data_IF_314406653234
#
_entry.id   IF_314406653234
#
_cell.length_a   1.000
_cell.length_b   1.000
_cell.length_c   1.000
_cell.angle_alpha   90.00
_cell.angle_beta   90.00
_cell.angle_gamma   90.00
#
_symmetry.space_group_name_H-M   'P 1'
#
loop_
_entity.id
_entity.type
_entity.pdbx_description
1 polymer ?
#
# COMPACT_ATOMS: atom_id res chain seq x y z
N UNK A 1 16.26 -7.69 67.49
CA UNK A 1 15.93 -6.66 66.90
C UNK A 1 17.20 -6.26 65.88
N UNK A 2 16.81 -6.89 64.38
CA UNK A 2 17.68 -6.04 63.09
C UNK A 2 19.20 -6.27 63.08
N UNK A 3 19.68 -6.45 62.45
CA UNK A 3 19.18 -7.32 60.65
C UNK A 3 20.22 -8.00 60.23
N UNK A 4 19.43 -9.03 59.31
CA UNK A 4 20.24 -10.29 58.16
C UNK A 4 20.30 -9.77 57.35
N UNK A 5 21.52 -9.62 56.47
CA UNK A 5 22.28 -9.16 55.27
C UNK A 5 22.22 -10.54 54.28
N UNK A 6 21.19 -10.29 53.79
CA UNK A 6 20.50 -11.11 52.94
C UNK A 6 21.38 -10.31 51.50
N UNK A 7 22.68 -10.58 51.21
CA UNK A 7 23.32 -10.47 49.88
C UNK A 7 22.71 -11.80 48.89
N UNK A 8 21.90 -10.74 48.43
CA UNK A 8 21.21 -11.65 46.91
C UNK A 8 22.73 -12.04 46.08
N UNK A 9 23.33 -13.02 46.50
CA UNK A 9 23.69 -12.96 44.85
C UNK A 9 22.79 -13.37 43.81
N UNK A 10 22.25 -12.29 43.18
CA UNK A 10 21.37 -12.53 41.71
C UNK A 10 23.06 -13.65 40.58
N UNK A 11 22.26 -14.55 40.85
CA UNK A 11 23.18 -15.65 39.87
C UNK A 11 22.32 -15.09 38.23
N UNK A 12 23.03 -14.10 38.05
CA UNK A 12 23.06 -13.56 36.34
C UNK A 12 23.35 -14.62 35.79
N UNK A 13 22.79 -15.80 35.25
CA UNK A 13 23.10 -15.99 33.71
C UNK A 13 23.33 -15.31 33.21
N UNK A 14 24.61 -14.85 32.83
CA UNK A 14 25.55 -14.45 31.62
C UNK A 14 25.13 -14.87 30.60
N UNK A 15 24.14 -14.81 30.09
CA UNK A 15 23.84 -15.79 28.63
C UNK A 15 25.00 -15.27 27.73
N UNK A 16 26.09 -16.58 27.62
CA UNK A 16 27.16 -15.98 26.95
C UNK A 16 26.62 -14.62 25.48
N UNK A 17 27.81 -14.19 25.36
CA UNK A 17 27.31 -13.42 24.26
C UNK A 17 28.51 -14.04 22.94
N UNK A 18 27.74 -15.12 22.49
CA UNK A 18 28.84 -15.23 21.32
C UNK A 18 29.80 -14.55 20.49
N UNK A 19 30.96 -15.16 20.43
CA UNK A 19 32.01 -13.94 20.02
C UNK A 19 32.52 -14.23 18.41
N UNK A 20 31.54 -15.45 17.90
CA UNK A 20 31.87 -15.68 16.90
C UNK A 20 30.96 -15.06 15.68
N UNK A 21 31.54 -14.69 14.54
CA UNK A 21 30.26 -13.64 13.47
C UNK A 21 30.80 -15.01 12.37
N UNK A 22 29.21 -15.16 11.84
CA UNK A 22 29.22 -15.90 10.43
C UNK A 22 29.65 -14.61 9.37
N UNK A 23 30.40 -14.77 8.05
CA UNK A 23 30.71 -13.64 7.58
C UNK A 23 28.86 -13.29 6.25
N UNK A 24 28.85 -11.92 6.62
CA UNK A 24 27.37 -11.15 6.59
C UNK A 24 26.56 -11.61 5.26
N UNK A 25 26.56 -12.28 4.29
CA UNK A 25 25.65 -12.96 3.59
C UNK A 25 25.32 -14.82 4.24
N UNK A 26 25.63 -14.65 5.44
CA UNK A 26 24.74 -16.66 5.65
C UNK A 26 23.67 -16.29 6.32
N UNK A 27 22.51 -15.91 5.81
CA UNK A 27 21.32 -15.38 6.79
C UNK A 27 20.88 -16.98 6.44
N UNK A 28 20.11 -17.68 7.86
CA UNK A 28 19.14 -18.77 8.01
C UNK A 28 17.84 -18.97 6.53
N UNK A 29 18.22 -19.82 5.65
CA UNK A 29 16.89 -19.64 5.09
C UNK A 29 17.08 -18.76 3.22
N UNK A 30 18.48 -18.50 3.03
CA UNK A 30 18.66 -17.98 1.90
C UNK A 30 18.49 -18.55 0.64
N UNK A 31 17.77 -17.84 -0.31
CA UNK A 31 18.36 -18.30 -1.41
C UNK A 31 18.82 -17.68 -2.44
N UNK A 32 19.65 -18.01 -3.43
CA UNK A 32 20.89 -18.07 -4.25
C UNK A 32 20.41 -18.17 -5.77
N UNK A 33 20.31 -17.80 -6.51
CA UNK A 33 20.49 -17.81 -8.13
C UNK A 33 21.29 -17.99 -9.13
N UNK A 34 21.45 -18.94 -9.62
CA UNK A 34 22.61 -19.95 -10.44
C UNK A 34 21.60 -20.89 -12.01
N UNK A 35 22.86 -20.56 -12.65
CA UNK A 35 23.15 -21.25 -14.29
C UNK A 35 23.42 -22.62 -14.41
N UNK A 36 23.11 -23.88 -14.84
CA UNK A 36 23.50 -24.95 -15.25
C UNK A 36 25.79 -24.29 -15.53
N UNK A 37 26.49 -24.55 -15.74
CA UNK A 37 28.03 -23.74 -15.63
C UNK A 37 28.26 -23.15 -15.04
N UNK A 38 27.33 -22.24 -14.10
CA UNK A 38 28.24 -21.22 -13.18
C UNK A 38 29.01 -21.86 -11.61
N UNK A 39 29.96 -20.84 -11.23
CA UNK A 39 30.24 -21.11 -9.82
C UNK A 39 29.60 -20.01 -9.13
N UNK A 40 29.02 -20.89 -7.75
CA UNK A 40 28.51 -20.24 -6.94
C UNK A 40 29.13 -20.42 -5.21
N UNK A 41 29.05 -19.57 -4.38
CA UNK A 41 29.87 -19.24 -3.30
C UNK A 41 28.82 -19.08 -2.34
N UNK A 42 28.82 -20.31 -0.93
CA UNK A 42 27.95 -20.19 0.17
C UNK A 42 29.14 -19.28 1.02
N UNK A 43 28.55 -18.10 1.54
CA UNK A 43 29.59 -17.28 2.96
C UNK A 43 29.40 -18.02 3.68
N UNK A 44 29.40 -19.99 3.90
CA UNK A 44 29.53 -20.10 4.99
C UNK A 44 30.79 -20.16 5.89
N UNK A 45 31.57 -18.87 5.87
CA UNK A 45 32.67 -18.84 6.72
C UNK A 45 32.46 -18.55 8.29
N UNK A 46 32.89 -19.39 9.32
CA UNK A 46 32.53 -18.82 10.65
C UNK A 46 33.92 -18.03 11.00
N UNK A 47 34.20 -16.63 11.06
CA UNK A 47 35.11 -15.80 12.06
C UNK A 47 34.94 -16.05 13.73
N UNK A 48 35.86 -17.34 14.24
CA UNK A 48 35.77 -17.24 15.40
C UNK A 48 36.47 -15.31 16.04
N UNK A 49 35.85 -15.62 17.43
CA UNK A 49 36.78 -14.27 18.10
C UNK A 49 37.50 -14.39 19.64
N UNK A 50 38.49 -14.02 19.95
CA UNK A 50 39.13 -14.35 21.11
C UNK A 50 39.72 -15.68 21.21
N UNK A 51 39.08 -16.51 22.08
CA UNK A 51 40.21 -17.72 22.11
C UNK A 51 38.93 -19.09 21.65
N UNK A 52 38.12 -18.53 20.55
CA UNK A 52 37.50 -19.64 19.66
C UNK A 52 37.98 -20.42 18.97
N UNK A 53 37.57 -21.78 18.64
CA UNK A 53 37.99 -22.08 17.40
C UNK A 53 36.90 -23.02 16.64
N UNK A 54 36.51 -23.33 15.58
CA UNK A 54 35.81 -24.11 15.19
C UNK A 54 36.09 -25.37 14.97
N UNK A 55 36.17 -26.30 15.51
CA UNK A 55 36.65 -27.76 15.59
C UNK A 55 36.29 -28.97 14.18
N UNK A 56 34.81 -28.48 13.83
CA UNK A 56 34.27 -28.89 13.23
C UNK A 56 33.58 -28.60 12.25
N UNK A 57 33.42 -28.76 10.89
CA UNK A 57 31.97 -27.92 10.11
C UNK A 57 31.78 -29.55 8.98
N UNK A 58 30.38 -29.47 9.41
CA UNK A 58 29.99 -30.58 8.06
C UNK A 58 28.57 -29.95 7.04
N UNK A 59 28.65 -30.19 5.83
CA UNK A 59 28.26 -29.45 5.07
C UNK A 59 27.28 -30.62 4.31
N UNK A 60 25.56 -30.71 3.89
CA UNK A 60 24.71 -31.71 3.73
C UNK A 60 24.19 -31.03 2.41
N UNK A 61 23.60 -31.50 1.06
CA UNK A 61 23.22 -31.63 0.37
C UNK A 61 21.69 -32.30 0.55
N UNK A 62 20.89 -31.67 0.03
CA UNK A 62 19.34 -32.56 0.06
C UNK A 62 18.92 -32.05 -1.46
N UNK A 63 18.34 -33.34 -1.78
CA UNK A 63 18.14 -33.00 -3.44
C UNK A 63 16.41 -32.72 -3.18
N UNK A 64 15.64 -33.07 -4.44
CA UNK A 64 14.53 -32.64 -4.73
C UNK A 64 13.65 -33.80 -4.05
N UNK A 65 14.22 -34.61 -4.07
CA UNK A 65 13.15 -36.29 -3.38
C UNK A 65 13.56 -36.50 -1.91
N UNK A 66 14.18 -35.45 -1.20
CA UNK A 66 14.54 -35.52 0.24
C UNK A 66 15.92 -35.92 0.60
N UNK A 67 16.55 -36.84 -0.09
CA UNK A 67 17.52 -37.13 0.32
C UNK A 67 18.57 -36.43 0.70
N UNK A 68 19.35 -36.35 1.58
CA UNK A 68 20.15 -36.25 2.34
C UNK A 68 21.25 -36.62 2.58
N UNK A 69 22.51 -36.13 1.64
CA UNK A 69 24.25 -36.80 2.26
C UNK A 69 24.97 -35.65 2.34
N UNK A 70 26.15 -36.04 2.87
CA UNK A 70 27.25 -35.39 3.16
C UNK A 70 27.75 -34.87 1.97
N UNK A 71 28.16 -33.86 1.64
CA UNK A 71 29.01 -33.43 0.93
C UNK A 71 30.47 -32.79 0.93
N UNK A 72 30.38 -32.05 2.31
CA UNK A 72 31.97 -31.93 2.57
C UNK A 72 31.93 -31.95 4.07
N UNK A 73 33.30 -32.15 4.90
CA UNK A 73 33.84 -31.80 5.95
C UNK A 73 34.80 -31.06 6.29
N UNK A 74 35.12 -30.58 7.39
CA UNK A 74 36.37 -29.72 7.58
C UNK A 74 36.38 -30.04 9.24
N UNK A 75 37.91 -30.88 9.29
CA UNK A 75 38.01 -31.13 10.83
C UNK A 75 39.43 -30.67 11.10
N UNK A 76 39.56 -30.10 12.29
CA UNK A 76 40.77 -30.20 12.97
C UNK A 76 41.63 -29.59 11.75
N UNK A 77 41.29 -28.16 10.80
CA UNK A 77 41.99 -28.26 9.69
C UNK A 77 42.44 -28.60 8.55
N UNK A 78 41.25 -30.14 8.06
CA UNK A 78 41.66 -30.76 7.05
C UNK A 78 40.09 -30.54 6.51
N UNK A 79 39.82 -30.17 5.48
CA UNK A 79 38.96 -30.18 3.92
C UNK A 79 38.59 -31.64 3.15
N UNK A 80 37.75 -32.20 3.93
CA UNK A 80 37.42 -33.50 2.91
C UNK A 80 35.78 -33.49 2.47
N UNK A 81 36.24 -34.03 1.32
CA UNK A 81 34.66 -34.23 0.40
C UNK A 81 34.67 -35.98 0.07
N UNK A 82 33.61 -36.38 0.51
CA UNK A 82 33.59 -37.66 0.26
C UNK A 82 33.49 -38.58 -0.67
N UNK A 83 32.87 -37.75 -2.00
CA UNK A 83 32.41 -38.38 -3.17
C UNK A 83 32.92 -37.91 -4.49
N UNK A 84 33.61 -38.82 -5.34
CA UNK A 84 34.09 -38.51 -6.63
C UNK A 84 33.28 -37.24 -7.43
N UNK A 85 31.98 -37.53 -7.30
CA UNK A 85 30.77 -36.43 -8.06
C UNK A 85 31.39 -34.96 -7.47
N UNK A 86 31.67 -34.83 -6.22
CA UNK A 86 31.65 -33.62 -5.37
C UNK A 86 33.41 -32.80 -5.84
N UNK A 87 34.00 -33.44 -6.47
CA UNK A 87 35.58 -32.44 -7.05
C UNK A 87 35.73 -30.96 -7.85
N UNK A 88 34.12 -31.02 -7.75
CA UNK A 88 34.14 -29.31 -7.73
C UNK A 88 34.22 -28.31 -6.94
N UNK A 89 33.37 -29.11 -5.68
CA UNK A 89 33.73 -28.01 -4.35
C UNK A 89 35.01 -28.11 -3.44
N UNK A 90 35.27 -26.61 -3.58
CA UNK A 90 36.23 -26.26 -2.88
C UNK A 90 35.78 -25.13 -1.85
N UNK A 91 36.40 -25.44 -0.71
CA UNK A 91 36.74 -24.43 0.61
C UNK A 91 37.74 -23.71 0.97
N UNK A 92 37.39 -22.50 1.22
CA UNK A 92 38.29 -21.49 1.54
C UNK A 92 38.10 -20.61 3.13
N UNK A 93 38.41 -20.30 4.37
CA UNK A 93 38.36 -20.01 5.71
C UNK A 93 38.03 -18.56 5.71
N UNK A 94 38.35 -17.87 4.78
CA UNK A 94 37.81 -16.59 4.60
C UNK A 94 36.41 -16.07 3.31
N UNK A 95 36.03 -17.55 2.70
CA UNK A 95 35.61 -17.32 2.05
C UNK A 95 33.85 -18.14 1.61
N UNK A 96 34.18 -19.27 2.15
CA UNK A 96 32.83 -20.32 2.62
C UNK A 96 33.00 -21.09 1.50
N UNK A 97 32.25 -21.63 1.46
CA UNK A 97 31.59 -23.03 0.39
C UNK A 97 31.46 -22.70 -0.67
N UNK A 98 32.53 -23.09 -2.07
CA UNK A 98 32.17 -23.07 -3.09
C UNK A 98 32.12 -24.02 -4.13
N UNK A 99 30.55 -23.96 -4.95
CA UNK A 99 30.76 -25.33 -6.32
C UNK A 99 30.80 -24.56 -7.47
N UNK A 100 31.51 -25.39 -7.90
CA UNK A 100 32.04 -25.01 -9.43
C UNK A 100 31.69 -26.11 -10.86
N UNK A 101 31.27 -25.17 -11.84
CA UNK A 101 30.71 -25.78 -12.89
C UNK A 101 29.41 -26.62 -12.57
N UNK A 102 28.17 -25.71 -12.13
CA UNK A 102 27.35 -26.36 -11.16
C UNK A 102 26.34 -26.96 -12.84
N UNK A 103 25.52 -28.18 -12.24
CA UNK A 103 24.85 -29.26 -12.63
C UNK A 103 23.32 -29.05 -12.57
N UNK A 104 22.97 -29.59 -13.57
CA UNK A 104 21.21 -29.58 -13.27
C UNK A 104 20.78 -30.58 -11.05
N UNK A 105 22.03 -31.13 -11.23
CA UNK A 105 21.71 -32.35 -10.18
C UNK A 105 22.27 -31.30 -8.67
N UNK A 106 23.07 -30.25 -8.85
CA UNK A 106 23.57 -29.17 -7.77
C UNK A 106 22.43 -28.61 -7.13
N UNK A 107 20.88 -28.94 -8.48
CA UNK A 107 19.99 -27.14 -7.51
C UNK A 107 19.27 -28.46 -6.35
N UNK A 108 18.98 -27.20 -5.17
CA UNK A 108 18.36 -28.52 -4.39
C UNK A 108 18.70 -27.62 -2.69
N UNK A 109 18.87 -28.09 -1.63
CA UNK A 109 18.68 -27.41 -0.13
C UNK A 109 19.90 -27.51 0.10
N UNK A 110 20.97 -27.34 0.94
CA UNK A 110 22.33 -26.98 1.24
C UNK A 110 21.89 -26.40 2.99
N UNK A 111 22.60 -27.37 3.78
CA UNK A 111 23.01 -27.21 4.88
C UNK A 111 24.48 -27.39 5.52
N UNK A 112 25.10 -26.24 6.64
CA UNK A 112 25.86 -26.58 6.84
C UNK A 112 26.17 -26.14 8.94
N UNK A 113 26.72 -27.27 9.42
CA UNK A 113 26.73 -27.95 10.78
C UNK A 113 27.92 -27.13 10.50
N UNK A 114 28.03 -26.20 12.09
CA UNK A 114 29.39 -26.05 12.79
C UNK A 114 29.63 -25.89 14.31
N UNK A 115 30.50 -27.16 14.56
CA UNK A 115 30.72 -27.02 15.87
C UNK A 115 31.95 -25.78 16.53
N UNK A 116 31.48 -25.10 17.33
CA UNK A 116 32.87 -24.29 17.73
C UNK A 116 32.67 -24.40 19.15
N UNK A 117 34.10 -24.30 19.92
CA UNK A 117 34.67 -24.63 21.01
C UNK A 117 34.72 -23.04 21.59
N UNK A 118 34.81 -22.87 22.72
CA UNK A 118 35.18 -21.86 23.42
C UNK A 118 35.55 -22.92 24.75
N UNK A 119 37.23 -22.93 25.47
CA UNK A 119 37.31 -23.26 26.19
C UNK A 119 37.16 -24.93 26.11
N UNK A 120 36.54 -25.29 27.36
CA UNK A 120 35.80 -26.76 27.99
C UNK A 120 34.48 -26.29 27.16
N UNK A 121 33.78 -25.96 26.68
CA UNK A 121 32.55 -25.51 26.04
C UNK A 121 32.92 -25.75 24.52
N UNK A 122 31.42 -26.48 24.08
CA UNK A 122 30.90 -26.20 22.80
C UNK A 122 29.37 -25.91 22.79
N UNK A 123 29.36 -25.64 21.41
CA UNK A 123 28.32 -24.58 20.69
C UNK A 123 27.88 -25.11 19.30
N UNK A 124 26.74 -26.22 19.11
CA UNK A 124 26.73 -26.29 17.63
C UNK A 124 25.58 -25.48 16.81
N UNK A 125 26.08 -24.74 15.71
CA UNK A 125 24.86 -24.10 14.80
C UNK A 125 24.95 -24.58 13.59
N UNK A 126 23.33 -24.30 13.32
CA UNK A 126 23.20 -24.80 11.64
C UNK A 126 22.44 -23.64 11.06
N UNK A 127 22.84 -23.62 9.74
CA UNK A 127 22.37 -23.05 8.67
C UNK A 127 22.34 -23.85 7.61
N UNK A 128 20.98 -23.12 6.75
CA UNK A 128 20.32 -23.44 5.41
C UNK A 128 20.13 -22.63 4.23
N UNK A 129 20.42 -23.19 3.16
CA UNK A 129 19.71 -22.39 1.88
C UNK A 129 19.74 -22.81 0.62
N UNK A 130 19.20 -22.74 -0.34
CA UNK A 130 18.52 -23.14 -0.84
C UNK A 130 19.58 -22.33 -2.39
N UNK A 131 20.11 -23.43 -3.47
CA UNK A 131 20.37 -23.21 -4.44
C UNK A 131 19.70 -23.47 -6.01
N UNK A 132 18.68 -22.57 -6.53
CA UNK A 132 17.70 -22.24 -7.37
C UNK A 132 18.09 -21.80 -8.85
N UNK A 133 17.55 -22.34 -9.69
CA UNK A 133 17.33 -21.58 -10.95
C UNK A 133 16.07 -20.58 -10.92
N UNK A 134 16.53 -19.45 -11.82
CA UNK A 134 15.71 -18.32 -11.73
C UNK A 134 14.54 -18.46 -12.32
N UNK A 135 13.30 -17.61 -11.29
CA UNK A 135 12.79 -18.15 -12.30
C UNK A 135 11.57 -16.65 -13.06
N UNK A 136 11.54 -16.79 -14.33
CA UNK A 136 11.36 -15.42 -15.18
C UNK A 136 9.88 -14.58 -14.85
N UNK A 137 10.21 -13.22 -14.58
CA UNK A 137 8.77 -12.47 -14.50
C UNK A 137 7.67 -13.19 -15.61
N UNK A 138 6.60 -13.06 -14.81
CA UNK A 138 5.49 -13.29 -15.91
C UNK A 138 4.21 -12.48 -15.49
N UNK A 139 3.25 -11.30 -16.60
CA UNK A 139 2.33 -10.60 -16.42
C UNK A 139 0.61 -11.77 -16.40
N UNK A 140 -0.17 -10.96 -15.95
CA UNK A 140 -1.22 -11.69 -15.94
C UNK A 140 -1.99 -12.10 -17.68
N UNK A 141 -1.57 -11.44 -18.45
CA UNK A 141 -1.88 -11.71 -20.08
C UNK A 141 -0.56 -12.01 -21.12
N UNK A 142 0.27 -12.26 -20.19
CA UNK A 142 1.82 -12.66 -20.88
C UNK A 142 2.47 -11.85 -21.84
N UNK A 143 1.98 -10.75 -21.85
CA UNK A 143 2.46 -9.39 -22.43
C UNK A 143 3.05 -8.37 -21.73
N UNK A 144 4.23 -7.90 -22.09
CA UNK A 144 4.75 -6.85 -21.34
C UNK A 144 4.53 -5.51 -22.25
N UNK A 145 3.23 -4.63 -21.79
CA UNK A 145 2.84 -3.58 -21.98
C UNK A 145 3.02 -2.02 -21.20
N UNK A 146 3.24 -1.24 -22.49
CA UNK A 146 3.33 0.01 -21.70
C UNK A 146 1.92 1.08 -21.49
N UNK A 147 2.03 1.74 -20.43
CA UNK A 147 0.69 2.69 -20.82
C UNK A 147 1.02 3.89 -19.94
N UNK A 148 0.40 4.94 -20.27
CA UNK A 148 0.50 6.16 -19.49
C UNK A 148 -1.10 6.03 -18.11
N UNK A 149 -0.48 6.29 -17.58
CA UNK A 149 -1.44 6.50 -16.60
C UNK A 149 -2.31 7.26 -16.18
N UNK A 150 -3.67 7.28 -15.59
CA UNK A 150 -4.60 8.61 -15.62
C UNK A 150 -4.09 9.90 -15.12
N UNK A 151 -3.51 9.26 -13.74
CA UNK A 151 -3.59 10.35 -12.64
C UNK A 151 -1.29 10.32 -12.50
N UNK A 152 -1.78 11.71 -12.51
CA UNK A 152 -0.44 12.68 -11.86
C UNK A 152 -0.06 12.28 -10.32
N UNK A 153 1.07 12.29 -9.63
CA UNK A 153 1.57 12.63 -8.73
C UNK A 153 2.25 13.68 -8.48
N UNK A 154 1.70 14.53 -7.11
CA UNK A 154 2.19 15.46 -6.77
C UNK A 154 3.76 15.57 -6.01
N UNK A 155 5.05 15.30 -6.16
CA UNK A 155 6.04 15.02 -5.45
C UNK A 155 7.14 16.23 -5.71
N UNK A 156 7.68 17.15 -4.39
CA UNK A 156 8.85 18.09 -4.76
C UNK A 156 8.27 19.54 -5.15
N UNK A 157 7.33 19.39 -4.93
CA UNK A 157 6.76 20.83 -5.69
C UNK A 157 5.89 20.87 -7.15
N UNK A 158 6.02 19.52 -7.30
CA UNK A 158 5.37 19.70 -8.73
C UNK A 158 4.45 17.95 -9.02
N UNK A 159 3.69 18.52 -10.19
CA UNK A 159 3.00 17.48 -10.69
C UNK A 159 3.44 16.35 -11.67
N UNK A 160 3.85 14.93 -11.17
CA UNK A 160 4.81 14.46 -12.77
C UNK A 160 3.63 13.38 -13.19
N UNK A 161 3.85 13.03 -14.47
CA UNK A 161 3.23 11.89 -15.24
C UNK A 161 3.57 10.89 -14.86
N UNK A 162 3.08 10.00 -14.98
CA UNK A 162 3.75 8.00 -14.45
C UNK A 162 3.54 7.52 -15.99
N UNK A 163 4.33 6.86 -16.22
CA UNK A 163 3.96 5.57 -16.76
C UNK A 163 4.45 3.96 -16.27
N UNK A 164 3.27 3.22 -16.70
CA UNK A 164 3.04 2.03 -16.38
C UNK A 164 3.71 0.71 -17.23
N UNK A 165 4.16 -0.08 -16.76
CA UNK A 165 4.70 -1.24 -17.66
C UNK A 165 4.54 -2.61 -17.29
N UNK A 166 3.96 -3.11 -17.90
CA UNK A 166 3.23 -4.43 -17.58
C UNK A 166 2.30 -5.08 -16.72
N UNK A 167 1.58 -5.83 -16.64
CA UNK A 167 0.60 -6.64 -14.78
C UNK A 167 1.18 -7.51 -14.30
N UNK A 168 2.36 -7.54 -13.59
CA UNK A 168 2.96 -8.81 -13.29
C UNK A 168 2.53 -9.51 -12.23
N UNK A 169 2.09 -10.85 -12.51
CA UNK A 169 1.55 -11.67 -11.64
C UNK A 169 2.66 -12.58 -10.38
N UNK A 170 3.92 -12.51 -11.66
CA UNK A 170 5.09 -12.60 -10.42
C UNK A 170 6.09 -12.03 -11.64
N UNK A 171 7.19 -11.26 -10.55
CA UNK A 171 8.02 -10.38 -10.99
C UNK A 171 9.32 -11.68 -10.74
N UNK A 172 8.94 -12.17 -11.10
CA UNK A 172 10.53 -14.08 -11.00
C UNK A 172 11.06 -13.68 -9.96
N UNK A 173 12.60 -14.63 -9.78
CA UNK A 173 12.98 -14.07 -8.83
C UNK A 173 14.21 -12.76 -9.03
N UNK A 174 14.66 -12.47 -7.85
CA UNK A 174 15.02 -10.95 -7.52
C UNK A 174 16.47 -10.19 -8.91
N UNK A 175 16.45 -11.15 -9.42
CA UNK A 175 17.96 -11.00 -10.07
C UNK A 175 16.83 -10.37 -12.02
N UNK A 176 15.81 -9.74 -12.01
CA UNK A 176 14.86 -9.28 -13.58
C UNK A 176 14.61 -8.05 -12.57
N UNK A 177 15.10 -7.17 -13.71
CA UNK A 177 14.33 -5.57 -13.29
C UNK A 177 13.88 -5.19 -14.53
N UNK A 178 12.79 -3.99 -14.80
CA UNK A 178 12.04 -2.94 -15.54
C UNK A 178 13.10 -2.21 -16.12
N UNK A 179 13.64 -1.68 -17.33
CA UNK A 179 13.91 -0.56 -17.53
C UNK A 179 13.32 0.44 -18.32
N UNK A 180 13.21 1.49 -18.97
CA UNK A 180 12.54 2.33 -19.81
C UNK A 180 13.37 3.04 -20.64
N UNK A 181 13.18 3.12 -21.91
CA UNK A 181 14.10 3.73 -22.95
C UNK A 181 13.21 4.80 -23.35
N UNK A 182 14.18 6.09 -23.35
CA UNK A 182 13.39 7.52 -23.54
C UNK A 182 13.71 8.05 -25.05
N UNK A 183 12.55 8.73 -25.14
CA UNK A 183 13.17 9.04 -27.17
C UNK A 183 14.67 9.53 -27.18
N UNK A 184 15.12 9.72 -26.61
CA UNK A 184 16.25 10.64 -26.60
C UNK A 184 17.51 8.98 -26.71
N UNK A 185 17.07 7.99 -26.60
CA UNK A 185 17.31 6.65 -26.02
C UNK A 185 17.99 6.31 -24.77
N UNK A 186 18.12 7.24 -24.04
CA UNK A 186 18.46 7.11 -22.77
C UNK A 186 17.90 6.18 -21.71
N UNK A 187 18.76 5.20 -20.66
CA UNK A 187 17.70 3.94 -20.26
C UNK A 187 18.08 4.92 -18.85
N UNK A 188 16.27 4.89 -18.59
CA UNK A 188 16.11 4.89 -17.08
C UNK A 188 15.63 3.35 -15.84
N UNK A 189 15.97 3.29 -14.69
CA UNK A 189 15.41 2.88 -13.85
C UNK A 189 13.58 2.88 -14.08
N UNK A 190 12.94 1.96 -12.99
CA UNK A 190 11.83 2.11 -13.13
C UNK A 190 12.31 2.88 -11.73
N UNK A 191 11.08 3.59 -10.77
CA UNK A 191 11.54 3.84 -9.53
C UNK A 191 10.50 3.34 -8.49
N UNK A 192 9.15 2.32 -8.66
CA UNK A 192 8.82 1.91 -7.80
C UNK A 192 7.72 0.63 -8.56
N UNK A 193 7.36 -0.31 -7.63
CA UNK A 193 6.46 -1.63 -8.29
C UNK A 193 5.11 -1.17 -7.29
N UNK A 194 4.12 -0.34 -8.11
CA UNK A 194 2.61 -0.08 -7.39
C UNK A 194 1.95 -1.25 -8.21
N UNK A 195 1.28 -1.84 -7.35
CA UNK A 195 -0.04 -2.87 -7.86
C UNK A 195 0.69 -3.76 -8.69
N UNK A 196 1.92 -4.33 -9.01
CA UNK A 196 1.75 -5.08 -9.82
C UNK A 196 2.60 -4.89 -11.05
N UNK A 197 2.37 -3.06 -10.93
CA UNK A 197 3.02 -3.10 -12.09
C UNK A 197 4.37 -2.23 -11.82
N UNK A 198 5.29 -1.61 -12.95
CA UNK A 198 6.56 -0.91 -12.64
C UNK A 198 6.22 0.26 -13.43
N UNK A 199 6.79 1.33 -12.46
CA UNK A 199 6.28 2.64 -12.97
C UNK A 199 7.47 3.52 -12.78
N UNK A 200 7.40 4.39 -13.79
CA UNK A 200 8.24 5.77 -14.15
C UNK A 200 7.52 6.75 -13.92
N UNK A 201 8.15 7.66 -12.75
CA UNK A 201 7.62 8.70 -13.05
C UNK A 201 8.46 9.72 -14.01
N UNK A 202 8.13 10.66 -14.68
CA UNK A 202 8.40 11.40 -15.91
C UNK A 202 9.53 12.46 -15.08
N UNK A 203 10.72 12.98 -15.04
CA UNK A 203 11.08 13.98 -14.79
C UNK A 203 10.73 15.38 -15.55
N UNK A 204 10.48 16.29 -14.66
CA UNK A 204 10.24 17.71 -15.70
C UNK A 204 11.32 18.83 -15.85
N UNK A 205 11.57 19.06 -17.01
CA UNK A 205 10.33 19.02 -18.18
C UNK A 205 10.54 17.96 -18.69
N UNK A 206 9.19 17.40 -19.16
CA UNK A 206 9.09 16.45 -19.53
C UNK A 206 9.99 15.82 -20.99
N UNK A 207 10.27 15.30 -21.31
CA UNK A 207 10.99 15.15 -23.12
C UNK A 207 10.02 14.29 -24.13
N UNK A 208 9.20 15.10 -24.80
CA UNK A 208 8.22 15.00 -25.55
C UNK A 208 8.92 13.22 -26.70
N UNK A 209 7.82 12.18 -26.87
CA UNK A 209 8.28 11.49 -27.88
C UNK A 209 7.84 9.97 -27.34
N UNK A 210 8.01 8.60 -28.24
CA UNK A 210 8.13 7.68 -27.75
C UNK A 210 8.98 7.02 -26.71
N UNK A 211 8.10 6.12 -25.55
CA UNK A 211 8.75 5.45 -24.16
C UNK A 211 8.50 4.34 -24.38
N UNK A 212 9.47 3.45 -23.99
CA UNK A 212 9.55 1.66 -24.31
C UNK A 212 9.68 1.28 -23.19
N UNK A 213 9.10 0.49 -22.42
CA UNK A 213 9.91 -0.60 -21.39
C UNK A 213 10.54 -2.05 -21.95
N UNK A 214 11.31 -2.40 -21.04
CA UNK A 214 11.74 -3.64 -21.13
C UNK A 214 12.45 -4.36 -20.25
N UNK A 215 12.19 -5.81 -20.45
CA UNK A 215 13.19 -6.68 -18.91
C UNK A 215 14.41 -6.67 -19.20
N UNK A 216 15.42 -6.34 -18.00
CA UNK A 216 16.72 -6.03 -17.71
C UNK A 216 17.69 -7.06 -17.70
N UNK A 217 17.90 -8.00 -18.02
CA UNK A 217 18.73 -9.03 -17.40
C UNK A 217 20.49 -8.69 -17.81
N UNK A 218 20.51 -8.05 -16.14
CA UNK A 218 22.11 -7.75 -16.24
C UNK A 218 22.68 -8.32 -15.17
N UNK A 219 21.87 -9.29 -14.46
CA UNK A 219 22.10 -10.46 -12.99
C UNK A 219 22.20 -11.38 -13.89
N UNK A 220 23.90 -11.57 -13.63
CA UNK A 220 24.38 -13.22 -14.37
C UNK A 220 23.24 -14.00 -14.07
N UNK A 221 22.80 -14.32 -12.74
CA UNK A 221 22.19 -15.52 -12.32
C UNK A 221 20.78 -15.57 -12.77
N UNK A 222 20.37 -14.40 -14.09
CA UNK A 222 18.83 -14.27 -14.48
C UNK A 222 18.74 -15.15 -16.09
N UNK A 223 20.24 -15.21 -16.55
CA UNK A 223 20.46 -15.29 -17.80
C UNK A 223 19.94 -16.79 -18.47
N UNK A 224 19.73 -17.99 -17.64
CA UNK A 224 19.26 -19.00 -18.32
C UNK A 224 17.61 -19.02 -18.14
N UNK A 225 17.05 -18.18 -17.23
CA UNK A 225 15.39 -17.53 -17.38
C UNK A 225 15.11 -17.75 -19.17
N UNK A 226 14.28 -18.80 -18.67
CA UNK A 226 13.33 -18.57 -20.54
C UNK A 226 12.21 -17.24 -20.06
N UNK A 227 12.93 -16.10 -20.97
CA UNK A 227 11.91 -15.23 -20.94
C UNK A 227 11.23 -15.35 -22.42
N UNK A 228 9.55 -15.50 -22.70
CA UNK A 228 9.17 -15.45 -23.89
C UNK A 228 9.60 -13.98 -25.16
N UNK A 229 9.58 -13.73 -26.34
CA UNK A 229 10.01 -12.56 -27.05
C UNK A 229 9.04 -11.73 -26.75
N UNK A 230 7.44 -11.80 -26.42
CA UNK A 230 6.54 -10.47 -25.94
C UNK A 230 6.62 -9.91 -24.82
N UNK A 231 7.88 -10.74 -23.95
CA UNK A 231 7.87 -10.24 -22.58
C UNK A 231 8.89 -9.41 -22.57
N UNK A 232 9.99 -9.26 -23.42
CA UNK A 232 11.02 -8.73 -23.70
C UNK A 232 10.71 -6.92 -23.42
N UNK A 233 10.32 -6.77 -24.35
CA UNK A 233 9.86 -5.79 -24.95
C UNK A 233 8.55 -5.30 -25.12
N UNK A 234 8.29 -4.10 -24.51
CA UNK A 234 7.00 -2.95 -24.91
C UNK A 234 6.31 -2.73 -25.79
N UNK A 235 5.30 -2.42 -26.35
CA UNK A 235 4.26 -1.26 -27.08
C UNK A 235 5.84 -0.29 -26.45
N UNK A 236 5.72 0.91 -27.72
CA UNK A 236 5.61 2.23 -27.48
C UNK A 236 4.39 2.76 -26.78
N UNK A 237 4.35 3.51 -25.93
CA UNK A 237 3.66 4.81 -25.39
C UNK A 237 3.62 6.29 -26.05
N UNK A 238 3.45 6.89 -26.83
CA UNK A 238 3.76 8.48 -27.27
C UNK A 238 3.64 9.17 -26.22
N UNK A 239 4.16 10.12 -25.76
CA UNK A 239 4.28 10.86 -24.27
C UNK A 239 3.94 12.88 -25.17
N UNK A 240 3.43 13.51 -25.15
CA UNK A 240 3.43 14.78 -25.99
C UNK A 240 2.49 16.07 -24.66
N UNK A 241 2.58 17.23 -25.11
CA UNK A 241 1.53 17.88 -24.35
C UNK A 241 0.07 17.86 -24.26
N UNK A 242 -0.34 17.16 -25.56
CA UNK A 242 -1.92 16.85 -25.24
C UNK A 242 -2.22 15.67 -24.56
N UNK A 243 -1.83 14.37 -24.91
CA UNK A 243 -1.66 13.63 -23.61
C UNK A 243 -1.47 13.94 -22.08
N UNK A 244 -0.20 14.77 -21.91
CA UNK A 244 -0.53 15.33 -20.39
C UNK A 244 -1.30 16.16 -20.50
N UNK A 245 -2.18 17.32 -21.21
CA UNK A 245 -3.02 18.33 -20.95
C UNK A 245 -4.52 17.28 -20.69
N UNK A 246 -4.44 16.10 -21.20
CA UNK A 246 -5.07 14.80 -20.75
C UNK A 246 -5.74 14.21 -19.66
N UNK A 247 -4.15 13.93 -19.03
CA UNK A 247 -4.36 13.40 -17.64
C UNK A 247 -4.51 14.49 -16.96
N UNK A 248 -4.11 15.90 -16.63
CA UNK A 248 -4.02 17.21 -15.61
C UNK A 248 -6.07 17.04 -15.85
N UNK A 249 -6.17 17.35 -17.13
CA UNK A 249 -7.71 17.65 -17.31
C UNK A 249 -8.60 16.23 -16.26
N UNK A 250 -8.34 15.10 -16.82
CA UNK A 250 -9.17 13.60 -15.86
C UNK A 250 -8.41 14.27 -14.56
N UNK A 251 -7.71 14.73 -14.02
CA UNK A 251 -7.57 14.75 -12.21
C UNK A 251 -8.36 15.94 -12.11
N UNK A 252 -8.20 17.27 -12.94
CA UNK A 252 -9.28 18.03 -12.59
C UNK A 252 -10.66 17.90 -12.64
N UNK A 253 -11.44 16.78 -13.76
CA UNK A 253 -12.87 16.72 -13.58
C UNK A 253 -12.58 15.32 -12.75
N UNK A 254 -12.22 14.73 -11.71
CA UNK A 254 -12.57 14.02 -11.44
C UNK A 254 -12.38 14.44 -9.77
N UNK A 255 -11.47 15.39 -9.55
CA UNK A 255 -11.57 16.21 -8.46
C UNK A 255 -12.43 16.92 -8.55
N UNK A 256 -13.35 17.42 -9.50
CA UNK A 256 -14.37 18.12 -9.31
C UNK A 256 -15.65 17.03 -9.15
N UNK A 257 -15.58 15.87 -9.87
CA UNK A 257 -16.61 14.72 -9.77
C UNK A 257 -16.80 14.56 -8.32
N UNK A 258 -15.86 14.39 -7.59
CA UNK A 258 -15.25 14.29 -6.26
C UNK A 258 -15.95 15.11 -5.13
N UNK A 259 -15.68 16.27 -5.59
CA UNK A 259 -16.12 17.64 -5.10
C UNK A 259 -17.54 17.62 -4.99
N UNK A 260 -18.24 17.61 -5.95
CA UNK A 260 -19.57 17.58 -6.58
C UNK A 260 -19.91 16.14 -6.29
N UNK A 261 -19.73 15.01 -6.04
CA UNK A 261 -20.53 14.20 -5.10
C UNK A 261 -20.42 13.94 -3.50
N UNK A 262 -19.60 14.68 -3.08
CA UNK A 262 -19.49 15.02 -1.56
C UNK A 262 -20.49 16.90 -1.25
N UNK A 263 -20.68 17.60 -2.62
CA UNK A 263 -21.59 18.14 -2.37
C UNK A 263 -22.80 17.74 -2.29
N UNK A 264 -22.97 17.13 -3.30
CA UNK A 264 -24.69 16.37 -3.11
C UNK A 264 -25.02 15.09 -2.18
N UNK A 265 -23.73 14.39 -1.23
CA UNK A 265 -23.57 14.33 -0.30
C UNK A 265 -24.32 15.46 0.74
N UNK A 266 -23.77 16.36 0.71
CA UNK A 266 -24.54 16.98 1.72
C UNK A 266 -25.43 17.97 1.63
N UNK A 267 -26.07 17.79 -0.14
CA UNK A 267 -27.36 18.35 -0.16
C UNK A 267 -28.37 17.09 -0.62
N UNK A 268 -28.15 16.37 -0.03
CA UNK A 268 -28.84 14.52 0.30
C UNK A 268 -29.29 15.37 2.04
N UNK A 269 -28.68 15.55 2.54
CA UNK A 269 -28.69 15.62 3.50
C UNK A 269 -29.53 17.09 4.40
N UNK A 270 -30.22 17.84 3.32
CA UNK A 270 -30.93 18.92 3.14
C UNK A 270 -32.32 18.69 2.38
N UNK A 271 -33.25 17.70 3.09
CA UNK A 271 -34.35 17.53 2.56
C UNK A 271 -35.36 18.87 2.24
N UNK A 272 -35.45 19.23 0.88
CA UNK A 272 -36.63 20.42 0.48
C UNK A 272 -37.85 20.70 0.75
N UNK A 273 -37.64 19.84 2.48
CA UNK A 273 -38.94 20.29 3.12
C UNK A 273 -39.26 21.80 3.39
N UNK A 274 -38.42 22.41 3.83
CA UNK A 274 -38.74 24.01 4.49
C UNK A 274 -38.20 25.05 3.18
N UNK A 275 -39.06 26.42 3.59
CA UNK A 275 -38.39 27.22 2.47
C UNK A 275 -39.22 28.79 3.58
N UNK A 276 -38.84 30.01 2.94
CA UNK A 276 -39.12 31.22 3.39
C UNK A 276 -39.19 31.70 2.48
N UNK A 277 -40.29 32.43 2.10
CA UNK A 277 -40.90 33.17 0.89
C UNK A 277 -40.94 34.84 1.43
N UNK A 278 -41.08 35.47 0.50
CA UNK A 278 -41.43 36.95 0.44
C UNK A 278 -40.92 37.76 1.86
N UNK A 279 -39.66 37.34 2.66
CA UNK A 279 -38.53 37.78 3.55
C UNK A 279 -37.55 38.66 2.22
N UNK A 280 -37.00 39.72 3.07
CA UNK A 280 -36.34 40.24 2.61
C UNK A 280 -34.94 39.71 2.99
N UNK A 281 -34.15 39.01 3.31
CA UNK A 281 -33.04 38.41 3.32
C UNK A 281 -33.20 37.09 3.67
N UNK A 282 -32.26 35.83 2.94
CA UNK A 282 -32.42 34.33 3.04
C UNK A 282 -32.91 33.69 4.07
N UNK A 283 -32.72 34.17 5.38
CA UNK A 283 -33.05 33.91 6.77
C UNK A 283 -34.24 34.59 7.18
N UNK A 284 -35.52 34.98 6.57
CA UNK A 284 -36.68 35.51 6.56
C UNK A 284 -37.29 35.29 6.13
N UNK A 285 -38.61 35.20 6.12
CA UNK A 285 -39.86 35.06 5.28
C UNK A 285 -41.10 34.22 5.94
N UNK A 286 -42.09 33.98 5.13
CA UNK A 286 -43.17 33.13 5.48
C UNK A 286 -43.21 31.52 5.20
N UNK A 287 -42.89 30.91 6.35
CA UNK A 287 -42.85 29.19 6.27
C UNK A 287 -43.48 28.88 5.75
N UNK A 288 -42.75 28.16 4.47
CA UNK A 288 -43.89 26.93 4.08
C UNK A 288 -42.84 25.62 3.79
N UNK A 289 -43.68 24.58 3.65
CA UNK A 289 -43.15 23.18 4.18
C UNK A 289 -43.62 22.70 3.31
N UNK A 290 -42.46 21.58 2.70
CA UNK A 290 -43.21 20.07 1.25
C UNK A 290 -43.88 18.96 2.29
N UNK A 291 -44.53 18.77 1.73
CA UNK A 291 -45.09 17.15 2.38
C UNK A 291 -46.30 16.83 0.81
N UNK A 292 -45.80 15.14 0.34
CA UNK A 292 -45.87 13.95 -0.48
C UNK A 292 -45.68 15.33 -1.88
N UNK A 293 -44.59 15.91 -1.96
CA UNK A 293 -44.16 16.78 -3.20
C UNK A 293 -45.02 17.58 -3.45
N UNK A 294 -46.01 18.28 -2.20
CA UNK A 294 -47.21 19.25 -2.17
C UNK A 294 -46.96 20.30 -1.35
N UNK A 295 -46.03 21.86 -1.60
CA UNK A 295 -45.78 22.70 -1.16
C UNK A 295 -47.10 23.23 -0.60
N UNK A 296 -47.37 24.07 0.88
CA UNK A 296 -48.15 24.37 1.53
C UNK A 296 -47.49 25.64 2.95
N UNK A 297 -48.50 26.21 3.05
CA UNK A 297 -47.91 27.45 4.39
C UNK A 297 -48.61 26.76 5.77
N UNK A 298 -47.77 27.54 6.64
CA UNK A 298 -48.26 26.72 8.15
C UNK A 298 -48.80 27.74 8.91
N UNK A 299 -49.73 27.39 9.67
CA UNK A 299 -50.52 28.56 10.67
C UNK A 299 -49.29 28.75 11.94
N UNK A 300 -49.95 30.54 12.28
CA UNK A 300 -49.35 31.05 13.50
C UNK A 300 -49.78 30.34 14.95
N UNK A 301 -51.48 29.62 14.89
CA UNK A 301 -52.08 29.38 15.82
C UNK A 301 -51.20 28.34 16.64
N UNK A 302 -50.80 28.95 18.27
CA UNK A 302 -49.96 27.75 19.01
C UNK A 302 -48.57 27.50 18.41
N UNK A 303 -47.99 28.27 17.59
CA UNK A 303 -47.00 28.11 16.66
C UNK A 303 -45.41 28.39 17.74
N UNK A 304 -44.74 27.24 17.85
CA UNK A 304 -43.68 27.11 19.00
C UNK A 304 -42.96 26.69 18.95
N UNK A 305 -41.45 27.41 18.68
CA UNK A 305 -40.54 26.45 18.51
C UNK A 305 -38.98 27.05 19.83
N UNK A 306 -38.64 25.62 20.86
CA UNK A 306 -37.69 26.61 21.56
C UNK A 306 -36.48 26.26 20.80
N UNK A 307 -35.64 27.41 21.27
CA UNK A 307 -34.59 27.80 20.37
C UNK A 307 -34.46 28.84 19.30
N UNK A 308 -35.15 30.16 19.33
CA UNK A 308 -34.32 31.33 18.39
C UNK A 308 -34.41 31.48 17.08
N UNK A 309 -36.16 30.87 16.09
CA UNK A 309 -36.58 32.02 15.67
C UNK A 309 -37.00 33.32 15.65
N UNK A 310 -37.29 34.22 15.95
CA UNK A 310 -38.36 35.22 16.41
C UNK A 310 -39.47 34.68 15.32
N UNK A 311 -40.29 34.67 15.71
CA UNK A 311 -41.81 34.22 15.07
C UNK A 311 -42.84 35.38 14.67
N UNK A 312 -43.41 35.70 13.57
CA UNK A 312 -44.62 36.71 13.33
C UNK A 312 -45.56 36.13 13.26
N UNK A 313 -46.47 36.12 13.33
CA UNK A 313 -48.24 35.96 13.41
C UNK A 313 -48.62 37.16 12.16
N UNK A 314 -49.95 36.75 11.66
CA UNK A 314 -50.72 37.61 11.49
C UNK A 314 -50.69 37.62 9.55
N UNK A 315 -49.75 36.79 8.92
CA UNK A 315 -49.51 36.93 7.35
C UNK A 315 -48.14 37.70 7.45
N UNK A 316 -47.15 37.98 8.34
CA UNK A 316 -46.26 39.57 8.17
C UNK A 316 -45.33 39.42 7.24
N UNK A 317 -45.50 38.35 6.54
CA UNK A 317 -44.72 38.52 4.89
C UNK A 317 -45.58 38.43 3.99
N UNK A 318 -46.81 38.50 4.52
CA UNK A 318 -47.89 38.40 3.26
C UNK A 318 -48.58 37.11 3.00
N UNK A 319 -49.81 37.07 2.77
CA UNK A 319 -50.16 35.68 2.62
C UNK A 319 -50.16 34.86 1.52
N UNK A 320 -49.78 33.39 1.72
CA UNK A 320 -49.92 32.56 0.43
C UNK A 320 -51.36 32.31 -0.02
N UNK A 321 -50.80 31.41 -1.02
CA UNK A 321 -51.94 30.95 -1.70
C UNK A 321 -52.28 29.23 -2.30
N UNK A 322 -51.29 28.75 -1.39
CA UNK A 322 -51.00 27.22 -1.47
C UNK A 322 -51.95 26.78 -0.37
N UNK A 323 -51.97 25.39 -0.27
CA UNK A 323 -52.79 24.78 1.07
C UNK A 323 -52.05 25.16 2.60
N UNK A 324 -52.89 25.16 3.18
CA UNK A 324 -52.22 25.42 4.97
C UNK A 324 -52.16 23.48 5.19
N UNK A 325 -50.81 23.52 4.96
CA UNK A 325 -49.99 22.10 5.75
C UNK A 325 -50.43 21.61 7.22
N UNK A 326 -49.69 22.25 8.25
CA UNK A 326 -49.63 22.76 9.02
C UNK A 326 -50.46 23.50 9.76
N UNK A 327 -50.80 22.68 11.21
CA UNK A 327 -51.30 23.65 12.40
C UNK A 327 -50.87 22.99 14.06
N UNK A 328 -51.24 24.36 14.60
CA UNK A 328 -50.92 23.96 16.35
C UNK A 328 -49.26 23.05 16.44
N UNK A 329 -48.59 23.70 15.81
CA UNK A 329 -47.34 22.92 15.68
C UNK A 329 -46.55 24.08 17.03
N UNK A 330 -46.01 23.00 17.96
CA UNK A 330 -44.81 22.51 18.96
C UNK A 330 -44.48 21.99 18.95
N UNK A 331 -42.94 22.35 18.84
CA UNK A 331 -41.64 22.13 18.96
C UNK A 331 -40.67 22.03 20.37
N UNK A 332 -39.84 20.59 20.18
CA UNK A 332 -39.48 21.07 21.45
C UNK A 332 -37.79 20.83 21.56
N UNK A 333 -37.38 21.45 20.07
CA UNK A 333 -35.94 21.85 20.10
C UNK A 333 -34.93 20.76 19.40
N UNK A 334 -35.74 19.43 19.81
CA UNK A 334 -34.76 18.52 19.41
C UNK A 334 -35.11 17.80 18.08
N UNK A 335 -36.09 18.35 17.60
CA UNK A 335 -36.57 17.44 16.32
C UNK A 335 -35.66 18.54 15.09
N UNK A 336 -35.07 17.27 14.31
CA UNK A 336 -34.37 17.29 12.90
C UNK A 336 -35.62 17.85 12.01
N UNK A 337 -37.03 17.69 11.94
CA UNK A 337 -37.53 17.98 11.06
C UNK A 337 -39.44 18.84 11.66
N UNK A 338 -39.46 19.81 10.81
CA UNK A 338 -40.90 20.47 11.95
C UNK A 338 -41.97 19.29 11.33
N UNK A 339 -41.88 18.67 10.52
CA UNK A 339 -43.17 16.92 10.73
C UNK A 339 -42.63 16.25 11.86
N UNK A 340 -41.54 16.50 12.58
CA UNK A 340 -41.68 15.46 14.07
C UNK A 340 -42.41 16.26 15.05
N UNK A 341 -42.53 17.77 14.80
CA UNK A 341 -42.85 18.41 15.86
C UNK A 341 -44.47 18.00 16.64
N UNK A 342 -44.85 18.37 18.05
CA UNK A 342 -46.24 18.30 17.57
C UNK A 342 -47.16 19.10 16.78
N UNK A 343 -48.43 18.86 16.23
CA UNK A 343 -48.63 19.28 15.25
C UNK A 343 -50.50 18.57 15.24
N UNK A 344 -51.15 19.34 14.48
CA UNK A 344 -52.30 18.69 14.13
C UNK A 344 -52.10 17.67 13.05
N UNK A 345 -52.97 16.60 12.40
CA UNK A 345 -52.98 16.04 10.96
C UNK A 345 -52.97 17.02 9.87
N UNK A 346 -51.73 16.69 9.07
CA UNK A 346 -51.35 17.81 8.08
C UNK A 346 -52.86 17.54 6.96
N UNK A 347 -52.84 19.09 7.05
CA UNK A 347 -53.81 19.67 5.90
C UNK A 347 -55.26 19.90 6.91
N UNK A 348 -55.26 19.48 8.37
CA UNK A 348 -56.32 19.88 9.09
C UNK A 348 -56.13 20.91 9.46
N UNK A 349 -56.37 21.94 9.81
CA UNK A 349 -56.50 22.96 10.10
C UNK A 349 -58.24 24.16 10.26
N UNK A 350 -57.97 25.22 10.96
CA UNK A 350 -59.29 26.12 11.30
C UNK A 350 -59.08 27.37 10.79
N UNK A 351 -57.63 27.48 10.20
CA UNK A 351 -56.88 28.93 9.67
C UNK A 351 -57.50 28.66 8.51
N UNK A 352 -57.01 30.38 8.50
CA UNK A 352 -57.13 30.70 6.91
C UNK A 352 -55.68 31.74 6.58
N UNK A 353 -55.56 31.74 5.44
CA UNK A 353 -54.18 32.69 4.64
C UNK A 353 -53.72 33.96 5.54
N UNK A 354 -54.76 34.86 6.20
CA UNK A 354 -53.90 35.83 7.10
C UNK A 354 -53.77 35.45 8.80
N UNK A 355 -53.22 34.12 9.16
CA UNK A 355 -52.96 32.98 10.08
C UNK A 355 -51.45 32.24 9.56
N UNK A 356 -51.04 32.78 8.19
CA UNK A 356 -49.90 32.24 7.78
C UNK A 356 -48.57 32.98 8.57
N UNK A 357 -48.17 31.96 9.29
CA UNK A 357 -46.35 32.31 9.63
C UNK A 357 -45.40 32.48 9.21
N UNK A 358 -44.49 33.62 10.16
CA UNK A 358 -43.74 33.92 9.29
C UNK A 358 -42.69 34.06 10.25
N UNK A 359 -41.06 33.73 10.32
CA UNK A 359 -40.08 33.82 10.96
C UNK A 359 -38.79 34.36 10.34
N UNK A 360 -38.31 34.50 11.47
CA UNK A 360 -36.78 35.59 11.62
C UNK A 360 -35.73 34.68 11.51
N UNK A 361 -35.12 33.60 11.22
CA UNK A 361 -34.09 32.95 11.32
C UNK A 361 -33.34 33.64 12.06
N UNK A 362 -32.33 34.07 13.34
CA UNK A 362 -31.26 34.36 13.67
C UNK A 362 -29.86 33.96 12.88
N UNK A 363 -28.84 34.17 12.56
CA UNK A 363 -27.78 33.32 11.72
C UNK A 363 -27.14 32.45 13.18
N UNK A 364 -26.85 31.75 13.54
CA UNK A 364 -26.22 30.77 14.05
C UNK A 364 -25.32 31.51 14.38
N UNK A 365 -24.50 32.64 14.97
CA UNK A 365 -23.19 32.67 15.05
C UNK A 365 -22.31 31.59 15.66
N UNK A 366 -22.04 30.84 15.15
CA UNK A 366 -20.87 29.89 16.13
C UNK A 366 -19.30 30.68 16.23
N UNK A 367 -19.59 31.27 18.02
CA UNK A 367 -18.02 31.43 18.21
C UNK A 367 -17.08 30.34 18.29
#
# INVERSE_FOLDING_TARGET
>A
MTFAFKILIIVGFLSACSGYTWLSGAYNGSVYYACVGDSITFPWAVIPSGTERVTDMEWYFRDNDGNSETIATYVDGEFSVPHSSHQRLFFAEDVGLTISNLTQEDFGEYFVRADIRSGSSFETQALYTFLRQPDPPRTDDNLLHARMLPGAVYRSGDWHVQLACGRFSSWGSSSFSVKWKTPSGRLLNSDTSLNSNSILMLTNPIEEGSYSCFIDIHEPAARCAYVPPNMLVSNEVHVDTCSINQVLYTIVKQANKDIISSLQQVFVLGNDTVRLVNGNKPWNGRLEVKYNDTWGTVCDDSFGVSNTPEVHGNAFYGQGTLPILLDEVACSGSETNIFDCRHNVVGQHDCSHSEDVGVDCLPALSV
#
